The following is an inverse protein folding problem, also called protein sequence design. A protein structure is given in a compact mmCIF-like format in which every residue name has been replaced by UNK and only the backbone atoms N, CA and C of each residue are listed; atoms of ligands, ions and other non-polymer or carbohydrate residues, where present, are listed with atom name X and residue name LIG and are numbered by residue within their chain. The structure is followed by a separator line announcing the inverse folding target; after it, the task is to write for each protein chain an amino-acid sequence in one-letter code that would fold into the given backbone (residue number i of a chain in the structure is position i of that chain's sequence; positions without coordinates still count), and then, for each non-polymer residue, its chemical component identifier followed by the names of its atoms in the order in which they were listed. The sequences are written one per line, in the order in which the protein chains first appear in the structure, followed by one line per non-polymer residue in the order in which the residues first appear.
data_IF_428380594712
#
_entry.id   IF_428380594712
#
_cell.length_a   1.000
_cell.length_b   1.000
_cell.length_c   1.000
_cell.angle_alpha   90.00
_cell.angle_beta   90.00
_cell.angle_gamma   90.00
#
_symmetry.space_group_name_H-M   'P 1'
#
loop_
_entity.id
_entity.type
_entity.pdbx_description
1 polymer ?
#
# COMPACT_ATOMS: atom_id res chain seq x y z
N UNK A 1 -10.98 0.07 -18.27
CA UNK A 1 -9.98 0.27 -17.08
C UNK A 1 -9.64 1.89 -16.90
N UNK A 2 -9.78 1.97 -15.10
CA UNK A 2 -10.23 3.41 -14.97
C UNK A 2 -8.69 3.49 -13.91
N UNK A 3 -8.17 4.73 -14.04
CA UNK A 3 -6.97 5.41 -13.33
C UNK A 3 -7.32 6.17 -12.56
N UNK A 4 -6.74 6.52 -11.31
CA UNK A 4 -7.00 7.59 -10.69
C UNK A 4 -5.44 7.91 -9.88
N UNK A 5 -5.63 9.02 -9.41
CA UNK A 5 -4.63 9.68 -8.52
C UNK A 5 -4.63 10.37 -7.31
N UNK A 6 -4.56 9.82 -6.56
CA UNK A 6 -4.69 10.61 -4.76
C UNK A 6 -3.21 10.79 -4.37
N UNK A 7 -3.47 12.06 -3.76
CA UNK A 7 -2.58 12.95 -2.98
C UNK A 7 -2.99 13.19 -2.06
N UNK A 8 -2.29 12.60 -0.63
CA UNK A 8 -2.75 12.77 0.63
C UNK A 8 -1.50 13.37 0.94
N UNK A 9 -1.55 14.70 2.00
CA UNK A 9 -0.38 14.99 2.95
C UNK A 9 -0.43 14.13 3.97
N UNK A 10 1.24 13.53 4.97
CA UNK A 10 1.08 12.64 5.81
C UNK A 10 2.11 13.68 7.02
N UNK A 11 1.65 13.45 8.21
CA UNK A 11 2.55 14.40 9.12
C UNK A 11 3.89 13.88 9.32
N UNK A 12 4.18 13.00 8.95
CA UNK A 12 5.85 12.32 9.31
C UNK A 12 6.62 12.17 7.90
N UNK A 13 8.05 12.06 7.97
CA UNK A 13 8.58 12.21 6.75
C UNK A 13 8.12 11.11 5.78
N UNK A 14 8.88 11.02 4.78
CA UNK A 14 8.70 10.31 3.70
C UNK A 14 9.50 8.71 4.23
N UNK A 15 10.26 8.41 4.84
CA UNK A 15 10.95 7.23 5.50
C UNK A 15 10.33 6.89 6.35
N UNK A 16 9.59 7.62 7.21
CA UNK A 16 8.70 6.75 8.41
C UNK A 16 7.34 6.64 7.78
N UNK A 17 6.69 7.57 6.92
CA UNK A 17 5.37 7.08 6.02
C UNK A 17 5.36 5.54 5.01
N UNK A 18 7.07 5.66 4.57
CA UNK A 18 7.02 4.54 3.95
C UNK A 18 7.18 3.38 4.64
N UNK A 19 7.81 3.56 5.72
CA UNK A 19 7.81 1.79 6.74
C UNK A 19 6.89 2.12 7.44
N UNK A 20 6.23 2.33 7.52
CA UNK A 20 4.62 1.77 8.23
C UNK A 20 4.01 1.60 7.54
N UNK A 21 3.86 2.15 6.00
CA UNK A 21 3.16 0.75 4.78
C UNK A 21 3.75 -0.46 4.61
N UNK A 22 4.53 -0.82 4.73
CA UNK A 22 5.86 -1.40 4.35
C UNK A 22 5.82 -2.35 4.94
N UNK A 23 6.38 -2.63 6.37
CA UNK A 23 7.00 -2.93 7.63
C UNK A 23 5.25 -3.85 7.77
N UNK A 24 4.99 -5.44 7.75
CA UNK A 24 4.41 -5.89 8.23
C UNK A 24 3.79 -5.58 9.48
N UNK A 25 4.46 -5.45 10.68
CA UNK A 25 3.99 -5.26 11.99
C UNK A 25 3.73 -3.83 12.19
N UNK A 26 3.71 -2.70 11.55
CA UNK A 26 3.45 -1.46 11.80
C UNK A 26 2.22 -1.37 10.83
N UNK A 27 1.90 -1.73 9.86
CA UNK A 27 0.66 -2.15 9.09
C UNK A 27 -0.56 -2.97 9.83
N UNK A 28 -0.07 -3.88 10.66
CA UNK A 28 -1.43 -4.24 11.18
C UNK A 28 -1.72 -3.65 12.18
N UNK A 29 -1.18 -2.66 12.76
CA UNK A 29 -1.44 -2.27 14.06
C UNK A 29 -2.78 -0.81 13.19
N UNK A 30 -2.83 -0.66 12.17
CA UNK A 30 -3.08 1.07 11.79
C UNK A 30 -4.23 0.06 10.03
N UNK A 31 -4.15 -0.62 9.36
CA UNK A 31 -4.67 -1.30 8.43
C UNK A 31 -5.68 -2.41 8.16
N UNK A 32 -6.60 -1.65 8.64
CA UNK A 32 -7.96 -2.65 8.90
C UNK A 32 -8.78 -3.40 7.47
N UNK A 33 -8.30 -2.64 6.25
CA UNK A 33 -8.82 -3.23 5.17
C UNK A 33 -8.39 -4.30 4.52
N UNK A 34 -6.94 -4.77 5.69
CA UNK A 34 -6.02 -5.87 5.14
C UNK A 34 -5.51 -6.62 6.63
N UNK A 35 -6.43 -7.98 6.72
CA UNK A 35 -6.52 -8.57 8.15
C UNK A 35 -5.32 -9.61 8.14
N UNK A 36 -4.51 -10.12 7.11
CA UNK A 36 -3.07 -10.47 6.94
C UNK A 36 -2.77 -9.97 5.58
N UNK A 37 -1.22 -9.78 5.62
CA UNK A 37 -0.19 -10.30 4.58
C UNK A 37 0.69 -10.79 4.93
N UNK A 38 1.28 -11.59 3.63
CA UNK A 38 2.29 -12.72 3.84
C UNK A 38 3.61 -12.37 2.92
N UNK A 39 4.33 -12.11 2.77
CA UNK A 39 5.66 -11.94 1.31
C UNK A 39 5.90 -13.64 1.04
N UNK A 40 6.42 -14.01 0.04
CA UNK A 40 6.43 -15.38 -0.02
C UNK A 40 8.11 -15.37 0.41
N UNK A 41 8.55 -16.55 1.46
CA UNK A 41 9.66 -16.38 2.08
C UNK A 41 9.69 -15.84 3.35
N UNK A 42 8.19 -15.11 3.81
CA UNK A 42 8.35 -14.41 5.36
C UNK A 42 9.30 -13.66 5.66
N UNK A 43 9.82 -12.74 4.67
CA UNK A 43 10.27 -11.37 5.06
C UNK A 43 9.51 -10.35 5.76
N UNK A 44 9.88 -9.54 6.68
CA UNK A 44 9.37 -8.24 7.29
C UNK A 44 8.81 -7.75 6.41
N UNK A 45 9.19 -7.31 5.17
CA UNK A 45 9.44 -6.11 4.00
C UNK A 45 9.51 -6.53 2.68
N UNK A 46 8.71 -5.89 2.10
CA UNK A 46 8.88 -6.15 0.21
C UNK A 46 10.38 -6.28 -0.21
N UNK A 47 10.25 -6.50 -1.29
CA UNK A 47 11.65 -6.12 -2.07
C UNK A 47 11.21 -6.44 -3.55
N UNK A 48 12.19 -6.00 -4.57
CA UNK A 48 11.76 -5.99 -5.88
C UNK A 48 11.75 -7.87 -6.56
N UNK A 49 10.11 -7.65 -6.73
CA UNK A 49 10.21 -9.25 -6.76
C UNK A 49 9.92 -10.26 -5.92
N UNK A 50 9.00 -9.27 -4.82
CA UNK A 50 8.80 -9.70 -3.67
C UNK A 50 7.27 -9.99 -4.44
N UNK A 51 6.69 -11.14 -3.71
CA UNK A 51 5.05 -11.30 -4.31
C UNK A 51 4.69 -12.02 -2.45
N UNK A 52 3.51 -10.90 -2.58
CA UNK A 52 2.89 -10.88 -1.31
C UNK A 52 1.02 -10.91 -1.48
N UNK A 53 1.05 -12.11 -0.46
CA UNK A 53 -0.72 -12.29 -0.31
C UNK A 53 -1.31 -11.44 0.61
N UNK A 54 -2.18 -10.99 0.45
CA UNK A 54 -3.04 -9.73 0.88
C UNK A 54 -4.41 -10.75 1.24
N UNK A 55 -5.05 -10.98 2.43
CA UNK A 55 -6.16 -11.33 2.60
C UNK A 55 -6.86 -10.05 3.10
N UNK A 56 -8.05 -9.76 2.50
CA UNK A 56 -9.07 -8.63 2.89
C UNK A 56 -9.53 -8.78 4.43
N UNK A 57 -9.99 -7.43 5.17
CA UNK A 57 -10.54 -7.81 6.45
C UNK A 57 -12.39 -7.20 6.46
N UNK A 58 -12.89 -7.83 7.47
CA UNK A 58 -13.99 -7.29 7.84
C UNK A 58 -15.00 -8.30 6.43
N UNK A 59 -15.81 -7.70 6.21
CA UNK A 59 -16.90 -8.34 5.10
C UNK A 59 -15.84 -8.48 3.62
N UNK A 60 -14.73 -8.17 3.64
CA UNK A 60 -13.64 -8.55 2.51
C UNK A 60 -12.75 -9.86 2.46
N UNK A 61 -13.43 -10.63 3.90
CA UNK A 61 -12.25 -11.87 4.01
C UNK A 61 -12.32 -13.06 3.13
N UNK A 62 -12.80 -13.08 2.33
CA UNK A 62 -13.21 -13.62 1.08
C UNK A 62 -12.23 -13.33 -0.14
N UNK A 63 -12.16 -11.88 -0.32
CA UNK A 63 -10.99 -11.42 -1.23
C UNK A 63 -9.44 -11.66 -1.02
N UNK A 64 -8.90 -12.71 -1.96
CA UNK A 64 -7.29 -12.55 -1.18
C UNK A 64 -6.89 -11.82 -2.54
N UNK A 65 -5.96 -10.94 -2.70
CA UNK A 65 -4.85 -10.87 -3.89
C UNK A 65 -3.29 -10.82 -3.33
N UNK A 66 -2.94 -11.57 -4.65
CA UNK A 66 -1.37 -11.70 -4.97
C UNK A 66 -0.70 -10.20 -5.62
N UNK A 67 -0.08 -9.84 -5.33
CA UNK A 67 0.68 -8.55 -5.58
C UNK A 67 2.05 -8.79 -5.61
N UNK A 68 2.99 -8.72 -7.17
CA UNK A 68 4.25 -8.49 -7.40
C UNK A 68 5.12 -7.12 -7.37
N UNK A 69 5.67 -6.94 -6.38
CA UNK A 69 6.40 -5.72 -6.49
C UNK A 69 7.78 -5.57 -7.50
N UNK A 70 7.05 -4.31 -8.37
CA UNK A 70 7.83 -4.37 -9.50
C UNK A 70 8.88 -3.34 -9.34
N UNK A 71 8.70 -2.11 -8.50
CA UNK A 71 9.75 -1.39 -7.90
C UNK A 71 9.69 -1.28 -6.72
N UNK A 72 10.65 -1.25 -5.51
CA UNK A 72 10.97 -0.78 -4.34
C UNK A 72 12.78 -0.26 -4.11
N UNK A 73 11.90 1.06 -3.81
CA UNK A 73 13.25 2.47 -3.79
C UNK A 73 13.07 2.93 -2.74
N UNK A 74 13.16 2.67 -1.31
CA UNK A 74 12.89 3.50 -0.15
C UNK A 74 13.63 4.50 -0.08
N UNK A 75 13.37 5.94 0.55
CA UNK A 75 11.61 5.91 0.78
C UNK A 75 10.80 6.31 -0.17
N UNK A 76 11.20 6.57 -1.57
CA UNK A 76 10.91 7.14 -2.98
C UNK A 76 9.28 6.58 -3.55
N UNK A 77 9.34 5.46 -3.75
CA UNK A 77 8.75 4.80 -4.54
C UNK A 77 8.44 3.02 -4.36
N UNK A 78 7.42 2.87 -3.95
CA UNK A 78 6.84 1.48 -4.30
C UNK A 78 5.89 1.15 -4.95
N UNK A 79 6.11 0.30 -6.45
CA UNK A 79 5.16 -0.04 -7.35
C UNK A 79 4.89 -1.68 -7.24
N UNK A 80 3.69 -1.96 -7.29
CA UNK A 80 3.19 -3.74 -7.16
C UNK A 80 2.14 -3.86 -8.60
N UNK A 81 2.16 -4.66 -9.05
CA UNK A 81 0.69 -5.03 -9.67
C UNK A 81 0.30 -6.64 -9.22
N UNK A 82 -1.34 -6.77 -9.13
CA UNK A 82 -1.56 -7.82 -9.23
C UNK A 82 -0.88 -9.37 -10.35
N UNK A 83 -0.92 -10.50 -9.47
CA UNK A 83 -0.72 -11.46 -10.01
C UNK A 83 -1.52 -12.42 -10.07
N UNK A 84 -1.69 -12.78 -10.93
CA UNK A 84 -3.51 -13.43 -11.38
C UNK A 84 -4.78 -12.48 -11.32
N UNK A 85 -5.85 -13.10 -11.17
CA UNK A 85 -6.97 -12.35 -11.22
C UNK A 85 -7.65 -12.32 -9.28
N UNK A 86 -7.65 -11.47 -9.13
CA UNK A 86 -8.86 -11.42 -7.77
C UNK A 86 -9.89 -10.65 -8.00
N UNK A 87 -11.16 -11.35 -8.10
CA UNK A 87 -12.86 -10.32 -8.06
C UNK A 87 -12.82 -9.58 -7.13
N UNK A 88 -13.57 -8.26 -7.46
CA UNK A 88 -13.97 -7.84 -8.76
C UNK A 88 -12.57 -7.73 -9.58
N UNK A 89 -11.44 -7.49 -9.33
CA UNK A 89 -10.81 -7.06 -10.36
C UNK A 89 -9.88 -8.45 -11.31
N UNK A 90 -10.11 -7.79 -12.86
CA UNK A 90 -9.10 -8.60 -13.94
C UNK A 90 -7.85 -7.82 -14.13
N UNK A 91 -7.17 -6.79 -13.62
CA UNK A 91 -6.21 -6.29 -13.34
C UNK A 91 -6.25 -5.07 -12.10
N UNK A 92 -4.75 -5.45 -11.58
CA UNK A 92 -4.81 -3.76 -10.66
C UNK A 92 -3.09 -4.03 -10.24
N UNK A 93 -2.78 -2.61 -10.84
CA UNK A 93 -1.43 -2.18 -10.38
C UNK A 93 -1.17 -1.09 -10.20
N UNK A 94 -0.74 -0.34 -9.21
CA UNK A 94 -0.48 0.59 -8.12
C UNK A 94 0.73 1.13 -8.07
N UNK A 95 1.21 2.21 -7.69
CA UNK A 95 2.50 3.33 -7.60
C UNK A 95 1.83 3.65 -6.19
N UNK A 96 3.10 4.08 -5.06
CA UNK A 96 3.23 4.70 -3.98
C UNK A 96 4.34 5.41 -4.26
N UNK A 97 4.55 7.01 -4.32
CA UNK A 97 5.18 7.83 -4.13
C UNK A 97 5.58 8.77 -3.12
N UNK A 98 6.83 8.94 -2.83
CA UNK A 98 6.68 10.27 -1.24
C UNK A 98 7.18 11.25 -1.65
N UNK A 99 7.23 12.43 -1.32
CA UNK A 99 7.97 13.77 -1.75
C UNK A 99 7.59 14.59 -0.40
N UNK A 100 8.70 15.33 -0.52
CA UNK A 100 8.95 16.43 1.08
C UNK A 100 7.79 17.20 1.06
N UNK A 101 7.18 17.65 2.10
CA UNK A 101 6.15 18.49 1.82
C UNK A 101 6.74 20.22 2.64
N UNK A 102 6.55 21.14 1.86
CA UNK A 102 7.23 22.39 2.22
C UNK A 102 7.01 22.96 3.85
N UNK A 103 6.02 22.23 4.35
CA UNK A 103 5.98 22.94 5.62
C UNK A 103 5.93 21.46 6.79
N UNK A 104 7.36 20.84 6.49
CA UNK A 104 6.96 19.42 7.25
C UNK A 104 6.50 18.19 7.03
N UNK A 105 6.98 17.04 7.34
CA UNK A 105 5.99 15.82 7.24
C UNK A 105 6.41 15.69 5.32
N UNK A 106 5.21 14.85 4.89
CA UNK A 106 5.66 14.42 3.55
C UNK A 106 4.19 14.16 2.70
N UNK A 107 3.87 14.22 1.47
CA UNK A 107 3.32 13.59 0.37
C UNK A 107 3.31 12.68 -0.01
N UNK A 108 2.00 11.59 0.27
CA UNK A 108 1.69 10.60 -0.37
C UNK A 108 1.03 10.42 -2.04
N UNK A 109 1.54 10.30 -3.04
CA UNK A 109 0.94 10.28 -4.03
C UNK A 109 1.00 8.38 -4.54
N UNK A 110 -0.51 8.36 -4.88
CA UNK A 110 -0.63 6.94 -5.05
C UNK A 110 -1.68 6.91 -6.21
N UNK A 111 -1.02 6.36 -6.76
CA UNK A 111 -1.22 6.54 -8.52
C UNK A 111 -1.96 4.57 -8.52
N UNK A 112 -3.06 4.43 -9.07
CA UNK A 112 -3.91 2.90 -9.36
C UNK A 112 -4.17 3.18 -10.46
N UNK A 113 -3.97 1.60 -11.34
CA UNK A 113 -5.12 1.58 -12.64
C UNK A 113 -5.45 0.17 -11.94
N UNK A 114 -6.82 0.38 -12.35
CA UNK A 114 -7.90 -0.87 -12.02
C UNK A 114 -8.89 -1.39 -13.47
N UNK A 115 -8.49 -2.81 -13.60
CA UNK A 115 -10.01 -2.99 -14.86
C UNK A 115 -10.77 -4.41 -13.61
N UNK A 116 -11.85 -4.26 -14.09
CA UNK A 116 -13.30 -4.85 -13.13
C UNK A 116 -13.36 -6.13 -14.44
N UNK A 117 -13.65 -7.14 -13.36
CA UNK A 117 -14.52 -8.20 -14.01
C UNK A 117 -15.68 -8.58 -13.81
N UNK A 118 -16.49 -9.67 -14.42
CA UNK A 118 -16.10 -10.17 -16.00
C UNK A 118 -15.73 -8.99 -17.20
N UNK A 119 -15.18 -9.33 -18.28
CA UNK A 119 -15.37 -8.56 -19.16
C UNK A 119 -16.33 -7.92 -19.96
N UNK A 120 -17.54 -8.82 -19.87
CA UNK A 120 -18.88 -8.42 -20.26
C UNK A 120 -19.28 -7.80 -19.74
N UNK A 121 -19.24 -7.69 -18.28
CA UNK A 121 -19.77 -6.43 -17.62
C UNK A 121 -19.43 -5.43 -17.23
N UNK A 122 -18.04 -4.99 -17.54
CA UNK A 122 -16.94 -4.43 -17.09
C UNK A 122 -17.79 -2.90 -16.89
N UNK A 123 -18.32 -2.51 -18.42
CA UNK A 123 -19.12 -1.21 -18.00
C UNK A 123 -19.77 -0.67 -17.02
N UNK A 124 -20.48 -2.17 -16.60
CA UNK A 124 -21.46 -1.92 -15.39
C UNK A 124 -20.89 -1.74 -14.14
N UNK A 125 -19.83 -2.60 -13.89
CA UNK A 125 -19.23 -3.39 -12.75
C UNK A 125 -17.57 -2.29 -12.27
N UNK A 126 -17.48 -1.48 -13.39
CA UNK A 126 -15.94 -1.03 -13.08
C UNK A 126 -16.21 0.60 -12.48
N UNK A 127 -17.09 1.21 -13.21
CA UNK A 127 -17.69 2.68 -12.23
C UNK A 127 -18.02 2.06 -10.29
N UNK A 128 -18.51 1.33 -10.71
CA UNK A 128 -18.66 0.80 -8.96
C UNK A 128 -17.72 0.37 -8.25
N UNK A 129 -16.60 -0.32 -8.75
CA UNK A 129 -15.71 -0.92 -8.03
C UNK A 129 -14.64 0.27 -8.00
N UNK A 130 -14.68 1.11 -9.08
CA UNK A 130 -13.54 2.21 -8.69
C UNK A 130 -14.06 3.24 -7.76
N UNK A 131 -15.44 3.50 -7.83
CA UNK A 131 -15.65 4.26 -6.90
C UNK A 131 -15.37 3.84 -5.46
N UNK A 132 -15.82 2.62 -5.09
CA UNK A 132 -15.80 1.79 -3.66
C UNK A 132 -14.28 1.95 -3.02
N UNK A 133 -13.19 1.36 -4.33
CA UNK A 133 -11.98 1.65 -4.23
C UNK A 133 -11.38 2.65 -3.85
N UNK A 134 -11.53 3.75 -4.73
CA UNK A 134 -11.11 4.83 -4.27
C UNK A 134 -11.07 5.53 -2.78
N UNK A 135 -13.11 5.03 -2.31
CA UNK A 135 -13.34 5.99 -0.96
C UNK A 135 -12.76 5.10 0.10
N UNK A 136 -12.52 3.57 -0.13
CA UNK A 136 -11.84 2.60 0.85
C UNK A 136 -10.35 3.40 0.51
N UNK A 137 -9.85 3.87 -0.33
CA UNK A 137 -8.07 4.08 -0.14
C UNK A 137 -8.46 4.89 0.92
N UNK A 138 -8.94 5.95 0.44
CA UNK A 138 -9.25 7.70 0.95
C UNK A 138 -8.95 7.44 2.53
N UNK A 139 -9.73 6.19 2.98
CA UNK A 139 -10.22 6.32 4.28
C UNK A 139 -8.68 5.29 5.30
N UNK A 140 -8.20 4.67 4.17
CA UNK A 140 -7.25 3.69 4.40
C UNK A 140 -5.56 4.94 5.23
N UNK A 141 -5.64 5.75 4.21
CA UNK A 141 -4.68 6.91 4.49
C UNK A 141 -4.41 7.76 5.39
N UNK A 142 -6.24 7.94 5.35
CA UNK A 142 -7.02 9.05 7.08
C UNK A 142 -6.37 8.37 7.91
N UNK A 143 -6.71 6.60 8.24
CA UNK A 143 -6.08 5.97 9.26
C UNK A 143 -4.94 5.62 9.76
N UNK A 144 -3.97 5.69 8.55
CA UNK A 144 -2.60 5.66 8.38
C UNK A 144 -2.30 7.33 9.18
N UNK A 145 -2.51 8.08 8.67
CA UNK A 145 -2.53 9.82 9.10
C UNK A 145 -2.42 10.05 10.44
N UNK A 146 -4.18 9.11 11.33
CA UNK A 146 -3.98 9.47 12.28
C UNK A 146 -3.07 8.80 13.23
N UNK A 147 -3.07 7.48 12.45
CA UNK A 147 -1.89 6.50 13.81
C UNK A 147 -0.46 7.30 13.27
N UNK A 148 0.20 7.89 12.78
CA UNK A 148 1.45 8.52 12.59
C UNK A 148 1.06 10.02 13.17
N UNK A 149 0.08 10.34 13.42
CA UNK A 149 0.15 11.68 14.58
C UNK A 149 0.48 11.22 15.46
N UNK A 150 0.16 10.26 15.98
CA UNK A 150 -0.06 9.80 17.37
C UNK A 150 1.53 8.38 17.69
N UNK A 151 2.53 7.95 16.80
CA UNK A 151 2.81 7.37 16.67
C UNK A 151 4.27 7.19 15.93
N UNK A 152 4.53 8.47 14.71
CA UNK A 152 5.60 8.59 14.76
C UNK A 152 6.78 8.71 14.97
N UNK A 153 7.26 9.13 16.37
CA UNK A 153 8.31 9.15 16.97
C UNK A 153 8.14 7.98 17.52
N UNK A 154 7.83 6.93 17.77
CA UNK A 154 7.91 5.62 17.49
C UNK A 154 8.54 5.46 16.75
N UNK A 155 7.75 5.41 15.48
CA UNK A 155 8.58 4.69 14.33
C UNK A 155 10.12 5.37 14.02
N UNK A 156 10.42 6.40 14.40
CA UNK A 156 11.62 6.94 14.11
C UNK A 156 12.77 6.61 15.25
N UNK A 157 12.08 5.96 16.38
CA UNK A 157 13.19 5.44 17.11
C UNK A 157 13.39 3.87 16.44
N UNK A 158 12.24 3.36 16.29
CA UNK A 158 12.21 1.91 15.94
C UNK A 158 13.39 1.79 14.84
N UNK A 159 13.47 3.27 13.75
CA UNK A 159 14.25 3.09 11.89
C UNK A 159 15.72 3.44 13.12
N UNK A 160 16.07 3.84 14.16
CA UNK A 160 17.14 4.37 14.40
C UNK A 160 17.59 2.87 15.21
N UNK A 161 17.17 2.17 15.92
CA UNK A 161 17.45 0.95 16.09
C UNK A 161 17.76 -0.28 15.38
N UNK A 162 17.14 -0.18 14.47
CA UNK A 162 17.01 -1.17 13.21
C UNK A 162 17.79 -0.47 12.46
N UNK A 163 18.86 0.00 11.96
CA UNK A 163 20.15 0.32 11.10
C UNK A 163 20.62 -0.62 10.40
N UNK A 164 20.42 -1.97 10.23
CA UNK A 164 21.15 -2.94 9.76
C UNK A 164 19.96 -3.89 9.10
N UNK A 165 18.86 -3.21 9.60
CA UNK A 165 18.26 -4.41 8.52
C UNK A 165 17.33 -3.78 7.92
N UNK A 166 18.05 -3.01 6.08
CA UNK A 166 17.36 -2.76 5.37
C UNK A 166 16.44 -3.82 4.31
N UNK A 167 15.33 -3.56 3.91
CA UNK A 167 14.70 -4.50 3.29
C UNK A 167 15.09 -3.58 1.97
N UNK A 168 15.44 -4.01 0.70
CA UNK A 168 16.00 -4.13 -0.62
C UNK A 168 16.83 -2.84 -1.07
N UNK A 169 17.72 -2.64 0.31
CA UNK A 169 19.07 -1.97 -0.23
C UNK A 169 20.30 -3.47 -0.49
N UNK A 170 20.74 -3.01 -1.95
CA UNK A 170 21.79 -4.19 -2.33
C UNK A 170 22.67 -3.68 -1.78
N UNK A 171 23.55 -5.17 -0.67
CA UNK A 171 25.04 -4.52 -0.47
C UNK A 171 25.95 -4.20 -1.82
#
# INVERSE_FOLDING_TARGET
MAHDRIIFPMPASCEVVFDVFHYHHWRARWDSLVSHTELDGGAPCPSVGAVSASTGGGLLRALSMRTEFVSYQRPRLAAARMVGTSFPFSRWAASMKHERAAGGGSLLIYTYNIEAGPRLLRWLIEPVVHHVFRRQTVKRFARMHAFLSAHAAEVEAWQRAYHGARCGDPL
#
